data_IF_952488463124
#
_entry.id   IF_952488463124
#
_cell.length_a   1.000
_cell.length_b   1.000
_cell.length_c   1.000
_cell.angle_alpha   90.00
_cell.angle_beta   90.00
_cell.angle_gamma   90.00
#
_symmetry.space_group_name_H-M   'P 1'
#
loop_
_entity.id
_entity.type
_entity.pdbx_description
1 polymer ?
#
# COMPACT_ATOMS: atom_id res chain seq x y z
N UNK A 1 36.97 7.72 -4.20
CA UNK A 1 36.09 7.90 -5.44
C UNK A 1 34.89 6.51 -5.22
N UNK A 2 33.54 6.77 -5.58
CA UNK A 2 32.17 5.68 -5.44
C UNK A 2 32.63 5.82 -7.10
N UNK A 3 32.50 4.30 -7.50
CA UNK A 3 32.49 3.89 -8.96
C UNK A 3 30.56 4.04 -9.04
N UNK A 4 30.01 4.52 -10.22
CA UNK A 4 28.83 4.37 -10.26
C UNK A 4 28.12 2.88 -10.58
N UNK A 5 27.72 2.12 -9.90
CA UNK A 5 27.15 0.78 -10.29
C UNK A 5 26.58 0.94 -11.49
N UNK A 6 27.45 0.19 -12.18
CA UNK A 6 26.52 0.19 -13.74
C UNK A 6 25.17 -0.59 -13.42
N UNK A 7 24.48 0.11 -13.87
CA UNK A 7 22.96 -0.23 -14.00
C UNK A 7 22.89 -1.48 -14.95
N UNK A 8 22.83 -2.33 -13.83
CA UNK A 8 21.97 -3.98 -13.91
C UNK A 8 20.77 -3.72 -15.00
N UNK A 9 20.73 -3.81 -16.17
CA UNK A 9 19.60 -3.88 -16.91
C UNK A 9 18.37 -4.57 -16.12
N UNK A 10 17.56 -3.03 -15.97
CA UNK A 10 16.18 -3.10 -14.95
C UNK A 10 15.18 -3.88 -16.61
N UNK A 11 15.17 -5.02 -16.34
CA UNK A 11 14.24 -5.69 -16.96
C UNK A 11 13.29 -5.12 -16.77
N UNK A 12 11.95 -4.45 -17.12
CA UNK A 12 11.12 -3.51 -17.41
C UNK A 12 10.37 -4.92 -16.08
N UNK A 13 10.25 -3.86 -15.31
CA UNK A 13 9.15 -4.39 -14.01
C UNK A 13 7.79 -4.98 -14.33
N UNK A 14 7.23 -6.21 -15.08
CA UNK A 14 6.09 -6.16 -15.64
C UNK A 14 5.60 -7.03 -13.94
N UNK A 15 4.23 -6.95 -14.15
CA UNK A 15 3.39 -7.80 -13.56
C UNK A 15 3.52 -9.29 -13.79
N UNK A 16 3.86 -10.07 -14.62
CA UNK A 16 3.77 -11.03 -14.92
C UNK A 16 5.25 -12.00 -14.45
N UNK A 17 6.20 -11.06 -14.37
CA UNK A 17 7.81 -11.38 -13.88
C UNK A 17 7.47 -11.17 -11.98
N UNK A 18 7.01 -10.19 -11.82
CA UNK A 18 6.69 -10.30 -10.30
C UNK A 18 6.33 -11.95 -9.96
N UNK A 19 4.68 -12.03 -10.54
CA UNK A 19 4.19 -12.81 -10.30
C UNK A 19 5.47 -14.58 -10.30
N UNK A 20 6.14 -14.44 -10.80
CA UNK A 20 6.81 -15.59 -11.37
C UNK A 20 8.23 -15.41 -10.02
N UNK A 21 8.59 -14.37 -10.20
CA UNK A 21 9.30 -14.57 -8.90
C UNK A 21 9.01 -15.19 -7.44
N UNK A 22 7.61 -14.36 -7.04
CA UNK A 22 6.94 -14.97 -6.15
C UNK A 22 6.76 -16.57 -6.29
N UNK A 23 6.42 -17.00 -6.99
CA UNK A 23 5.83 -18.32 -7.43
C UNK A 23 7.43 -19.18 -6.81
N UNK A 24 8.19 -18.84 -7.61
CA UNK A 24 10.03 -19.07 -7.66
C UNK A 24 10.36 -18.82 -5.95
N UNK A 25 9.97 -17.89 -5.81
CA UNK A 25 10.30 -17.60 -3.82
C UNK A 25 9.36 -18.69 -2.87
N UNK A 26 8.35 -18.72 -3.12
CA UNK A 26 7.38 -19.98 -2.61
C UNK A 26 8.11 -21.49 -2.77
N UNK A 27 7.94 -21.57 -3.87
CA UNK A 27 8.97 -23.08 -4.17
C UNK A 27 10.05 -23.25 -3.49
N UNK A 28 10.98 -22.43 -3.25
CA UNK A 28 12.49 -22.64 -2.84
C UNK A 28 11.98 -22.52 -0.97
N UNK A 29 10.58 -22.77 -0.46
CA UNK A 29 10.71 -22.45 0.99
C UNK A 29 10.81 -21.43 1.32
N UNK A 30 10.71 -20.16 0.54
CA UNK A 30 10.99 -18.64 1.40
C UNK A 30 9.30 -18.60 1.76
N UNK A 31 9.45 -17.39 3.11
CA UNK A 31 7.83 -16.96 3.68
C UNK A 31 7.55 -15.62 3.39
N UNK A 32 6.87 -14.97 3.65
CA UNK A 32 6.78 -13.49 3.28
C UNK A 32 6.23 -13.22 4.68
N UNK A 33 7.19 -12.38 5.63
CA UNK A 33 6.09 -11.71 6.49
C UNK A 33 6.05 -10.14 6.75
N UNK A 34 5.12 -10.11 7.18
CA UNK A 34 4.27 -8.20 7.24
C UNK A 34 5.12 -8.03 8.64
N UNK A 35 6.10 -6.83 8.58
CA UNK A 35 6.33 -6.41 9.89
C UNK A 35 5.96 -5.44 10.47
N UNK A 36 5.23 -4.84 9.48
CA UNK A 36 4.27 -3.38 10.01
C UNK A 36 4.11 -3.02 8.85
N UNK A 37 3.11 -1.98 9.00
CA UNK A 37 2.92 -1.10 8.03
C UNK A 37 3.37 0.36 8.30
N UNK A 38 4.54 0.92 7.34
CA UNK A 38 4.52 2.09 7.09
C UNK A 38 3.71 3.12 6.10
N UNK A 39 3.15 4.01 7.66
CA UNK A 39 2.50 5.31 6.83
C UNK A 39 3.29 6.48 5.56
N UNK A 40 2.40 6.55 4.24
CA UNK A 40 3.33 7.19 3.09
C UNK A 40 2.27 8.51 3.44
N UNK A 41 3.44 9.42 3.34
CA UNK A 41 2.81 11.00 3.18
C UNK A 41 2.00 10.94 2.09
N UNK A 42 0.83 11.56 2.20
CA UNK A 42 -0.03 11.83 0.78
C UNK A 42 0.09 13.27 1.05
N UNK A 43 0.13 13.67 -0.49
CA UNK A 43 0.21 15.08 -1.03
C UNK A 43 -0.88 15.75 -0.87
N UNK A 44 -1.11 16.39 0.10
CA UNK A 44 -2.50 17.30 0.17
C UNK A 44 -2.18 18.73 -0.45
N UNK A 45 -3.01 18.77 -1.78
CA UNK A 45 -3.44 19.38 -2.50
C UNK A 45 -4.23 20.91 -1.51
N UNK A 46 -3.49 22.64 -2.11
CA UNK A 46 -4.19 23.26 -1.10
C UNK A 46 -5.57 24.03 -0.91
N UNK A 47 -6.12 23.61 -2.23
CA UNK A 47 -7.98 23.52 -2.14
C UNK A 47 -8.59 22.19 -1.65
N UNK A 48 -7.86 21.09 -0.93
CA UNK A 48 -8.87 20.14 -0.20
C UNK A 48 -9.68 20.76 1.18
N UNK A 49 -9.49 21.45 1.57
CA UNK A 49 -9.66 22.03 3.17
C UNK A 49 -10.93 22.36 3.07
N UNK A 50 -11.56 22.44 1.99
CA UNK A 50 -13.09 22.71 1.79
C UNK A 50 -14.22 21.39 1.72
N UNK A 51 -13.86 20.50 2.07
CA UNK A 51 -15.04 19.10 2.39
C UNK A 51 -14.98 18.98 3.64
N UNK A 52 -15.95 19.17 4.09
CA UNK A 52 -16.17 18.93 5.63
C UNK A 52 -16.22 17.49 6.04
N UNK A 53 -15.72 16.75 7.28
CA UNK A 53 -15.82 14.95 7.81
C UNK A 53 -16.70 14.98 7.09
N UNK A 54 -16.72 13.49 6.34
CA UNK A 54 -18.39 12.78 6.62
C UNK A 54 -18.24 12.67 8.07
N UNK A 55 -19.55 12.81 7.91
CA UNK A 55 -20.07 12.48 9.42
C UNK A 55 -20.43 10.55 10.07
N UNK A 56 -20.13 10.27 10.67
CA UNK A 56 -20.57 8.55 10.71
C UNK A 56 -21.75 8.44 11.09
N UNK A 57 -22.72 7.78 10.31
CA UNK A 57 -23.68 7.60 10.57
C UNK A 57 -23.86 6.25 11.37
N UNK A 58 -23.85 6.44 12.51
CA UNK A 58 -24.38 5.51 13.74
C UNK A 58 -25.36 5.96 14.72
N UNK A 59 -26.28 5.34 13.88
CA UNK A 59 -27.46 4.98 15.15
C UNK A 59 -28.85 5.75 14.75
N UNK A 60 -29.35 5.99 13.80
CA UNK A 60 -31.40 6.19 14.18
C UNK A 60 -31.83 4.51 14.28
N UNK A 61 -31.02 3.48 14.85
CA UNK A 61 -31.65 2.76 15.15
C UNK A 61 -31.74 2.31 16.81
N UNK A 62 -32.56 2.19 17.30
CA UNK A 62 -33.12 1.96 18.89
C UNK A 62 -33.24 2.99 19.62
N UNK A 63 -34.66 3.71 20.33
CA UNK A 63 -35.12 3.22 21.40
C UNK A 63 -36.63 3.52 21.38
N UNK A 64 -37.22 2.24 21.83
CA UNK A 64 -38.58 2.18 22.27
C UNK A 64 -38.60 3.18 23.41
N UNK A 65 -39.70 4.27 23.32
CA UNK A 65 -40.49 4.46 24.64
C UNK A 65 -41.91 4.22 24.70
N UNK A 66 -42.35 3.65 25.63
CA UNK A 66 -43.27 3.49 26.19
C UNK A 66 -44.63 4.95 26.36
#
# INVERSE_FOLDING_TARGET
>A
MFSPRKDKDKSSLTHERIAEDLETFRKSGGTIEVLGTTRTLSRIDPDDDSSPPPRPANAARSNPHR
#
